data_IF_264312602429
#
_entry.id   IF_264312602429
#
_cell.length_a   1.000
_cell.length_b   1.000
_cell.length_c   1.000
_cell.angle_alpha   90.00
_cell.angle_beta   90.00
_cell.angle_gamma   90.00
#
_symmetry.space_group_name_H-M   'P 1'
#
loop_
_entity.id
_entity.type
_entity.pdbx_description
1 polymer ?
#
# COMPACT_ATOMS: atom_id res chain seq x y z
N UNK A 1 -28.23 0.89 -0.52
CA UNK A 1 -27.53 1.72 0.42
C UNK A 1 -26.40 1.96 -0.33
N UNK A 2 -25.90 2.81 -0.73
CA UNK A 2 -24.40 3.45 -1.40
C UNK A 2 -23.56 2.77 -0.13
N UNK A 3 -22.71 1.90 -0.80
CA UNK A 3 -22.04 1.55 0.29
C UNK A 3 -20.62 2.82 0.63
N UNK A 4 -20.59 3.14 1.44
CA UNK A 4 -19.64 3.98 1.67
C UNK A 4 -18.93 3.57 1.80
N UNK A 5 -17.52 4.36 0.57
CA UNK A 5 -16.22 3.86 0.24
C UNK A 5 -15.25 3.83 1.20
N UNK A 6 -15.50 4.67 2.45
CA UNK A 6 -14.85 4.57 3.50
C UNK A 6 -14.73 3.47 4.55
N UNK A 7 -15.97 2.86 4.68
CA UNK A 7 -16.07 1.89 5.20
C UNK A 7 -15.71 0.73 5.12
N UNK A 8 -15.07 0.73 3.56
CA UNK A 8 -14.44 -0.51 3.15
C UNK A 8 -12.59 -0.16 3.41
N UNK A 9 -12.58 0.59 3.17
CA UNK A 9 -10.59 0.82 3.66
C UNK A 9 -10.49 0.37 5.30
N UNK A 10 -11.79 0.82 5.75
CA UNK A 10 -11.25 0.89 7.50
C UNK A 10 -11.44 -0.68 7.60
N UNK A 11 -12.28 -1.43 7.11
CA UNK A 11 -12.22 -3.07 7.14
C UNK A 11 -10.87 -3.79 6.77
N UNK A 12 -10.38 -2.94 5.73
CA UNK A 12 -8.84 -3.27 5.29
C UNK A 12 -7.73 -2.93 5.95
N UNK A 13 -7.99 -1.45 6.83
CA UNK A 13 -7.20 -1.38 7.23
C UNK A 13 -7.13 -2.33 9.02
N UNK A 14 -8.17 -2.54 9.14
CA UNK A 14 -8.12 -3.99 10.09
C UNK A 14 -7.69 -5.21 10.26
N UNK A 15 -8.23 -5.55 8.80
CA UNK A 15 -7.30 -7.39 8.11
C UNK A 15 -5.65 -6.51 7.90
N UNK A 16 -5.25 -5.80 8.01
CA UNK A 16 -3.58 -5.52 7.44
C UNK A 16 -4.01 -5.21 5.76
N UNK A 17 -4.90 -5.34 5.32
CA UNK A 17 -4.43 -5.20 3.78
C UNK A 17 -4.24 -3.70 3.01
N UNK A 18 -3.16 -3.66 3.52
CA UNK A 18 -2.44 -2.24 3.66
C UNK A 18 -2.17 -1.68 1.67
N UNK A 19 -1.75 -2.87 1.20
CA UNK A 19 -2.02 -3.05 -0.53
C UNK A 19 -3.39 -2.64 -1.49
N UNK A 20 -4.41 -2.90 -0.69
CA UNK A 20 -5.90 -2.70 -1.11
C UNK A 20 -6.38 -1.28 -0.59
N UNK A 21 -6.01 -0.74 0.19
CA UNK A 21 -6.02 0.67 0.39
C UNK A 21 -5.58 1.37 -0.44
N UNK A 22 -4.03 1.25 -0.67
CA UNK A 22 -3.03 1.58 -1.61
C UNK A 22 -4.24 1.76 -3.05
N UNK A 23 -4.21 0.81 -3.70
CA UNK A 23 -4.83 0.18 -5.14
C UNK A 23 -5.95 0.82 -5.06
N UNK A 24 -6.81 1.04 -4.20
CA UNK A 24 -8.34 1.31 -4.15
C UNK A 24 -8.14 3.46 -4.20
N UNK A 25 -7.35 3.63 -3.26
CA UNK A 25 -7.07 5.22 -3.25
C UNK A 25 -6.04 5.44 -4.39
N UNK A 26 -5.38 5.03 -5.26
CA UNK A 26 -4.69 5.70 -6.29
C UNK A 26 -5.44 5.24 -7.59
N UNK A 27 -6.96 4.86 -7.07
CA UNK A 27 -7.70 4.78 -8.45
C UNK A 27 -8.80 6.03 -8.27
N UNK A 28 -8.72 6.84 -7.11
CA UNK A 28 -9.39 8.28 -7.06
C UNK A 28 -7.92 9.49 -7.76
N UNK A 29 -9.01 10.35 -8.65
CA UNK A 29 -8.54 11.21 -9.10
C UNK A 29 -7.07 11.91 -8.04
N UNK A 30 -6.32 12.45 -7.90
CA UNK A 30 -5.77 13.48 -6.98
C UNK A 30 -6.67 14.39 -6.36
N UNK A 31 -7.36 14.77 -7.51
CA UNK A 31 -7.30 16.61 -7.38
C UNK A 31 -9.38 16.04 -6.28
N UNK A 32 -9.50 15.11 -6.36
CA UNK A 32 -10.77 14.02 -5.46
C UNK A 32 -10.56 13.92 -4.20
N UNK A 33 -9.32 13.93 -3.86
CA UNK A 33 -8.86 13.10 -2.68
C UNK A 33 -9.43 13.89 -1.70
N UNK A 34 -10.02 13.60 -0.92
CA UNK A 34 -10.22 14.60 0.50
C UNK A 34 -8.95 14.02 1.49
N UNK A 35 -9.39 15.05 2.52
CA UNK A 35 -7.98 14.96 3.43
C UNK A 35 -8.00 13.38 4.77
N UNK A 36 -9.65 12.67 4.65
CA UNK A 36 -9.35 11.58 5.19
C UNK A 36 -8.49 10.35 3.93
N UNK A 37 -8.85 10.62 3.05
CA UNK A 37 -8.34 9.75 2.05
C UNK A 37 -7.32 9.54 2.17
N UNK A 38 -6.76 10.63 1.84
CA UNK A 38 -5.02 11.21 1.96
C UNK A 38 -4.60 10.78 3.25
N UNK A 39 -4.97 10.85 4.67
CA UNK A 39 -4.28 10.54 5.66
C UNK A 39 -4.27 8.65 5.74
N UNK A 40 -5.34 8.00 5.22
CA UNK A 40 -5.28 6.56 5.20
C UNK A 40 -4.21 6.40 4.25
N UNK A 41 -4.17 6.82 3.01
CA UNK A 41 -3.10 6.17 2.14
C UNK A 41 -1.38 6.50 2.60
N UNK A 42 -1.44 7.40 3.39
CA UNK A 42 -0.25 7.82 3.89
C UNK A 42 0.26 6.98 5.02
N UNK A 43 -1.02 6.39 5.63
CA UNK A 43 -0.58 5.02 6.96
C UNK A 43 -0.60 3.78 6.27
N UNK A 44 -1.35 3.36 5.41
CA UNK A 44 -1.21 2.35 4.33
C UNK A 44 0.18 2.07 3.78
N UNK A 45 0.81 3.33 3.04
CA UNK A 45 1.86 3.26 2.72
C UNK A 45 3.14 3.40 3.95
N UNK A 46 2.70 3.59 4.83
CA UNK A 46 3.72 3.42 6.15
C UNK A 46 3.53 2.40 6.29
N UNK A 47 2.73 1.72 6.85
CA UNK A 47 2.33 0.43 7.41
C UNK A 47 3.42 -1.04 5.88
N UNK A 48 3.33 -0.49 4.83
CA UNK A 48 3.61 -1.23 3.75
C UNK A 48 5.29 -1.21 4.00
N UNK A 49 5.84 -0.40 4.86
CA UNK A 49 7.54 -0.98 5.18
C UNK A 49 8.02 -1.63 3.64
N UNK A 50 8.07 -1.41 2.67
CA UNK A 50 8.88 -2.42 1.79
C UNK A 50 10.11 -2.68 1.83
N UNK A 51 11.10 -2.53 3.01
CA UNK A 51 12.30 -3.67 3.51
C UNK A 51 12.40 -4.72 2.63
N UNK A 52 11.28 -5.32 2.87
CA UNK A 52 11.66 -6.97 2.45
C UNK A 52 11.73 -7.34 0.94
N UNK A 53 10.90 -6.32 0.54
CA UNK A 53 11.02 -6.64 -1.02
C UNK A 53 12.44 -5.85 -2.01
N UNK A 54 13.04 -5.09 -0.84
CA UNK A 54 14.12 -4.04 -1.51
C UNK A 54 14.97 -5.47 -0.93
N UNK A 55 15.29 -6.22 0.23
CA UNK A 55 16.49 -7.16 0.59
C UNK A 55 16.69 -8.17 0.06
N UNK A 56 14.57 -8.91 -0.73
CA UNK A 56 14.83 -10.15 -1.62
C UNK A 56 15.10 -9.72 -3.02
N UNK A 57 14.92 -8.36 -3.62
CA UNK A 57 16.35 -7.95 -4.80
C UNK A 57 17.74 -7.70 -4.63
N UNK A 58 18.09 -7.55 -3.52
CA UNK A 58 19.06 -7.24 -2.75
C UNK A 58 19.97 -8.75 -2.94
N UNK A 59 19.46 -9.79 -2.16
CA UNK A 59 19.86 -11.12 -1.58
C UNK A 59 19.76 -11.38 -3.27
N UNK A 60 18.78 -11.74 -4.43
CA UNK A 60 18.78 -11.91 -5.67
C UNK A 60 20.35 -11.32 -6.42
N UNK A 61 20.56 -10.16 -6.67
CA UNK A 61 21.85 -9.75 -7.23
C UNK A 61 22.97 -10.13 -6.03
N UNK A 62 23.17 -10.45 -5.05
CA UNK A 62 24.68 -10.83 -4.49
C UNK A 62 24.55 -12.34 -4.38
N UNK A 63 23.56 -12.85 -5.04
CA UNK A 63 23.58 -14.27 -5.30
C UNK A 63 24.04 -14.69 -6.60
N UNK A 64 23.66 -13.59 -8.01
CA UNK A 64 23.89 -13.78 -9.15
C UNK A 64 25.36 -13.34 -9.15
N UNK A 65 25.99 -12.42 -8.53
CA UNK A 65 27.07 -11.77 -8.52
C UNK A 65 28.42 -12.49 -7.88
N UNK A 66 27.79 -13.88 -7.09
CA UNK A 66 28.98 -15.09 -6.54
C UNK A 66 28.94 -16.17 -7.23
N UNK A 67 27.97 -16.09 -8.84
CA UNK A 67 27.77 -17.27 -9.65
C UNK A 67 28.77 -17.04 -10.91
N UNK A 68 29.86 -15.86 -10.86
CA UNK A 68 30.99 -15.66 -12.19
C UNK A 68 32.10 -15.69 -10.97
#
# INVERSE_FOLDING_TARGET
MEQDPLAQLIIWHQEDEHEKIVDRIMEIAQSDRDYETVSLLARAMNNLERYDEVLQQLLTIAKLGLLH
#
